data_IF_542029531800
#
_entry.id   IF_542029531800
#
_cell.length_a   1.000
_cell.length_b   1.000
_cell.length_c   1.000
_cell.angle_alpha   90.00
_cell.angle_beta   90.00
_cell.angle_gamma   90.00
#
_symmetry.space_group_name_H-M   'P 1'
#
loop_
_entity.id
_entity.type
_entity.pdbx_description
1 polymer ?
#
# COMPACT_ATOMS: atom_id res chain seq x y z
N UNK A 1 -6.50 0.16 -8.01
CA UNK A 1 -6.40 -0.53 -6.16
C UNK A 1 -4.92 -0.51 -5.73
N UNK A 2 -3.87 0.28 -5.03
CA UNK A 2 -2.75 0.10 -4.94
C UNK A 2 -1.85 -1.15 -3.91
N UNK A 3 -1.23 -1.66 -3.94
CA UNK A 3 -0.50 -2.97 -3.37
C UNK A 3 0.34 -2.53 -2.58
N UNK A 4 0.79 -2.78 -0.85
CA UNK A 4 1.44 -2.28 -0.54
C UNK A 4 1.97 -3.65 0.15
N UNK A 5 3.06 -3.96 0.68
CA UNK A 5 3.80 -5.02 1.21
C UNK A 5 4.43 -4.31 2.99
N UNK A 6 4.37 -4.93 3.86
CA UNK A 6 4.57 -4.37 5.39
C UNK A 6 6.27 -5.04 4.91
N UNK A 7 6.82 -4.64 5.39
CA UNK A 7 8.20 -4.70 5.21
C UNK A 7 8.83 -3.98 6.82
N UNK A 8 7.86 -3.74 7.59
CA UNK A 8 8.43 -3.36 9.24
C UNK A 8 8.71 -4.18 10.03
N UNK A 9 8.93 -5.67 9.62
CA UNK A 9 9.51 -6.44 10.35
C UNK A 9 8.29 -7.23 11.85
N UNK A 10 7.02 -6.19 11.78
CA UNK A 10 5.91 -6.65 12.93
C UNK A 10 4.45 -6.10 12.20
N UNK A 11 3.80 -6.61 12.86
CA UNK A 11 2.26 -6.99 12.04
C UNK A 11 1.47 -5.41 12.53
N UNK A 12 1.44 -4.82 11.04
CA UNK A 12 0.98 -3.67 11.15
C UNK A 12 -0.84 -3.48 10.49
N UNK A 13 -1.71 -2.41 11.04
CA UNK A 13 -3.13 -2.16 10.40
C UNK A 13 -3.28 -1.58 9.57
N UNK A 14 -3.76 -1.15 8.41
CA UNK A 14 -3.46 -0.76 7.72
C UNK A 14 -4.51 0.64 7.45
N UNK A 15 -4.08 1.49 7.16
CA UNK A 15 -5.33 2.98 6.90
C UNK A 15 -5.36 3.63 7.87
N UNK A 16 -6.14 2.62 8.86
CA UNK A 16 -6.82 3.23 10.07
C UNK A 16 -6.14 2.52 11.43
N UNK A 17 -6.54 2.79 12.68
CA UNK A 17 -6.25 2.03 13.99
C UNK A 17 -7.39 0.99 13.93
N UNK A 18 -8.58 0.60 13.12
CA UNK A 18 -8.94 -0.35 13.35
C UNK A 18 -8.88 -1.07 11.95
N UNK A 19 -8.10 -0.61 10.85
CA UNK A 19 -8.18 -1.76 9.51
C UNK A 19 -7.38 -2.86 9.98
N UNK A 20 -7.71 -3.53 8.39
CA UNK A 20 -7.43 -4.99 8.70
C UNK A 20 -5.61 -5.01 9.04
N UNK A 21 -5.19 -6.23 9.99
CA UNK A 21 -3.97 -6.47 10.23
C UNK A 21 -3.20 -6.83 9.27
N UNK A 22 -1.91 -6.70 8.75
CA UNK A 22 -1.46 -7.02 7.63
C UNK A 22 -0.22 -7.82 8.26
N UNK A 23 0.27 -8.93 8.56
CA UNK A 23 1.37 -9.30 8.61
C UNK A 23 2.85 -8.79 8.40
N UNK A 24 3.64 -8.80 8.68
CA UNK A 24 5.20 -8.90 8.49
C UNK A 24 5.67 -9.26 7.01
N UNK A 25 6.24 -8.67 6.21
CA UNK A 25 6.59 -9.62 4.62
C UNK A 25 5.10 -9.40 3.95
N UNK A 26 3.88 -10.01 4.43
CA UNK A 26 2.81 -9.84 3.79
C UNK A 26 2.22 -8.93 2.96
N UNK A 27 1.57 -9.17 1.40
CA UNK A 27 1.24 -8.00 1.23
C UNK A 27 -0.60 -7.87 1.11
N UNK A 28 -0.46 -6.55 1.14
CA UNK A 28 -2.37 -5.81 1.34
C UNK A 28 -3.19 -5.39 -0.17
N UNK A 29 -4.21 -5.48 -0.49
CA UNK A 29 -4.37 -4.49 -1.24
C UNK A 29 -5.49 -3.36 -0.69
N UNK A 30 -5.02 -1.96 -1.07
CA UNK A 30 -5.75 -0.84 -0.60
C UNK A 30 -6.95 -0.25 -1.55
N UNK A 31 -8.41 0.03 -1.45
CA UNK A 31 -8.53 0.47 -1.82
C UNK A 31 -8.39 2.15 -2.09
N UNK A 32 -8.13 2.72 -3.46
CA UNK A 32 -7.35 3.51 -3.69
C UNK A 32 -6.45 3.74 -5.04
N UNK A 33 -5.89 4.67 -5.45
CA UNK A 33 -4.98 4.82 -6.33
C UNK A 33 -3.85 5.65 -5.29
N UNK A 34 -2.28 5.89 -5.88
CA UNK A 34 -1.62 6.40 -5.20
C UNK A 34 -1.25 7.86 -6.06
N UNK A 35 -1.52 8.98 -5.14
CA UNK A 35 -1.91 10.19 -5.85
C UNK A 35 -0.83 11.07 -5.73
N UNK A 36 -0.19 10.65 -4.53
CA UNK A 36 1.28 11.45 -4.42
C UNK A 36 2.47 10.84 -3.66
N UNK A 37 3.70 10.93 -3.98
CA UNK A 37 4.71 10.41 -3.33
C UNK A 37 5.49 11.39 -2.56
N UNK A 38 5.77 11.26 -1.77
CA UNK A 38 6.96 12.08 -0.24
C UNK A 38 7.53 11.36 -0.33
N UNK A 39 9.00 12.19 -0.08
CA UNK A 39 10.42 11.24 0.59
C UNK A 39 10.10 9.94 1.26
N UNK A 40 9.07 10.69 2.54
CA UNK A 40 8.70 9.45 3.56
C UNK A 40 7.23 8.69 3.49
N UNK A 41 6.55 8.82 2.48
CA UNK A 41 5.34 8.26 2.13
C UNK A 41 4.40 8.02 0.95
N UNK A 42 3.89 7.69 0.98
CA UNK A 42 2.52 7.63 -0.57
C UNK A 42 1.70 7.71 0.02
N UNK A 43 0.97 8.60 -0.68
CA UNK A 43 -0.37 9.35 -0.66
C UNK A 43 -1.24 8.07 -1.51
N UNK A 44 -2.50 7.66 -0.71
CA UNK A 44 -3.48 6.85 -1.51
C UNK A 44 -4.53 7.55 -1.20
N UNK A 45 -5.28 7.48 -2.32
CA UNK A 45 -6.55 8.37 -2.47
C UNK A 45 -6.90 10.29 -2.29
N UNK A 46 -7.62 10.60 -2.46
CA UNK A 46 -8.06 11.55 -2.64
C UNK A 46 -9.04 12.41 -1.77
N UNK A 47 -8.71 13.90 -1.75
CA UNK A 47 -9.90 14.94 -0.58
C UNK A 47 -9.59 14.08 0.95
N UNK A 48 -10.20 14.34 1.95
CA UNK A 48 -10.76 13.80 2.73
C UNK A 48 -10.19 12.33 3.07
N UNK A 49 -10.48 11.49 2.05
CA UNK A 49 -10.28 10.07 1.60
C UNK A 49 -8.47 9.97 1.55
N UNK A 50 -8.15 10.72 1.21
CA UNK A 50 -6.37 10.37 1.18
C UNK A 50 -6.05 10.02 2.64
N UNK A 51 -4.96 9.02 2.25
CA UNK A 51 -4.12 8.79 3.54
C UNK A 51 -2.55 8.38 2.87
N UNK A 52 -2.12 8.53 4.28
CA UNK A 52 -0.53 8.42 4.16
C UNK A 52 -0.03 6.81 4.62
N UNK A 53 0.95 6.65 3.71
CA UNK A 53 1.63 4.90 4.17
C UNK A 53 3.25 5.48 3.80
N UNK A 54 3.67 5.43 5.31
CA UNK A 54 5.21 5.32 5.34
C UNK A 54 5.82 4.25 4.72
N UNK A 55 6.82 4.99 3.92
CA UNK A 55 7.85 4.38 3.42
C UNK A 55 8.59 3.77 4.08
N UNK A 56 8.74 3.79 5.22
CA UNK A 56 9.79 2.81 5.99
C UNK A 56 9.34 1.92 6.60
N UNK A 57 7.84 1.60 6.49
CA UNK A 57 7.15 0.03 6.91
C UNK A 57 6.20 -0.13 5.67
N UNK A 58 5.89 0.56 4.57
CA UNK A 58 5.20 0.16 3.51
C UNK A 58 6.62 -0.19 2.23
N UNK A 59 6.07 -0.91 1.23
CA UNK A 59 6.55 -0.67 -0.02
C UNK A 59 5.11 -0.76 -1.00
N UNK A 60 5.91 -0.01 -1.66
CA UNK A 60 4.64 0.11 -3.20
C UNK A 60 5.02 -0.80 -4.05
N UNK A 61 4.08 -2.21 -3.96
CA UNK A 61 4.41 -2.96 -5.22
C UNK A 61 3.80 -2.74 -6.63
N UNK A 62 4.36 -2.65 -7.75
CA UNK A 62 3.84 -2.39 -9.34
C UNK A 62 2.70 -3.14 -9.01
N UNK A 63 1.68 -2.80 -9.77
CA UNK A 63 0.34 -3.71 -9.78
C UNK A 63 1.44 -4.84 -10.87
N UNK A 64 0.70 -6.37 -10.76
CA UNK A 64 1.52 -7.37 -11.32
C UNK A 64 0.92 -6.86 -12.80
N UNK A 65 1.74 -7.00 -13.33
CA UNK A 65 2.10 -6.49 -15.34
C UNK A 65 1.48 -8.18 -15.69
N UNK A 66 -0.32 -7.74 -15.82
CA UNK A 66 -1.21 -8.84 -16.54
C UNK A 66 -0.07 -9.52 -17.38
N UNK A 67 0.20 -10.72 -17.09
CA UNK A 67 1.24 -11.38 -18.38
C UNK A 67 0.62 -11.86 -19.30
N UNK A 68 1.16 -10.18 -20.10
CA UNK A 68 0.66 -10.85 -21.41
C UNK A 68 0.94 -11.96 -22.09
N UNK A 69 0.05 -13.18 -22.24
CA UNK A 69 -0.12 -14.01 -22.81
C UNK A 69 -1.11 -13.74 -24.12
N UNK A 70 -0.42 -14.16 -25.15
CA UNK A 70 -1.24 -13.76 -26.19
C UNK A 70 -0.03 -13.65 -27.39
N UNK A 71 0.85 -15.10 -27.13
CA UNK A 71 0.28 -15.52 -28.87
C UNK A 71 0.13 -14.82 -29.48
#
# INVERSE_FOLDING_TARGET
MARFKNISGEDRRVGRADGPLVEAGTVTSVDGAVTAQTDDAYIVGEGDDARAWPKATWELLPEPKSSGKGE
#
